data_IF_599433380232
#
_entry.id   IF_599433380232
#
_cell.length_a   1.000
_cell.length_b   1.000
_cell.length_c   1.000
_cell.angle_alpha   90.00
_cell.angle_beta   90.00
_cell.angle_gamma   90.00
#
_symmetry.space_group_name_H-M   'P 1'
#
loop_
_entity.id
_entity.type
_entity.pdbx_description
1 polymer ?
#
# COMPACT_ATOMS: atom_id res chain seq x y z
N UNK A 1 -38.92 57.00 -12.82
CA UNK A 1 -38.09 55.82 -14.28
C UNK A 1 -36.67 56.06 -14.20
N UNK A 2 -36.06 54.41 -13.50
CA UNK A 2 -34.73 54.92 -13.71
C UNK A 2 -34.75 53.26 -14.46
N UNK A 3 -34.13 53.59 -15.13
CA UNK A 3 -33.28 52.66 -16.59
C UNK A 3 -33.29 51.06 -15.89
N UNK A 4 -33.06 49.83 -16.24
CA UNK A 4 -32.58 48.34 -16.53
C UNK A 4 -31.11 48.55 -17.12
N UNK A 5 -30.53 48.01 -16.07
CA UNK A 5 -28.95 47.54 -16.27
C UNK A 5 -28.99 46.05 -16.66
N UNK A 6 -28.70 45.56 -17.91
CA UNK A 6 -28.47 44.53 -18.47
C UNK A 6 -27.14 43.69 -17.85
N UNK A 7 -27.85 42.70 -17.50
CA UNK A 7 -26.65 41.92 -16.50
C UNK A 7 -25.81 41.47 -17.88
N UNK A 8 -24.78 41.32 -17.69
CA UNK A 8 -23.90 40.56 -18.83
C UNK A 8 -23.47 39.91 -17.91
N UNK A 9 -23.95 38.23 -18.39
CA UNK A 9 -23.72 36.76 -17.54
C UNK A 9 -22.35 36.50 -18.50
N UNK A 10 -21.35 37.00 -17.16
CA UNK A 10 -20.11 36.16 -17.46
C UNK A 10 -20.20 34.74 -17.51
N UNK A 11 -20.32 33.76 -18.76
CA UNK A 11 -19.77 32.37 -18.94
C UNK A 11 -18.49 31.84 -17.75
N UNK A 12 -18.31 32.02 -16.82
CA UNK A 12 -17.03 31.13 -16.10
C UNK A 12 -17.01 29.68 -16.55
N UNK A 13 -16.16 29.93 -17.50
CA UNK A 13 -15.37 28.54 -18.09
C UNK A 13 -14.42 27.47 -17.12
N UNK A 14 -15.66 26.88 -16.43
CA UNK A 14 -15.18 25.56 -15.35
C UNK A 14 -14.38 24.63 -16.15
N UNK A 15 -12.87 25.00 -15.88
CA UNK A 15 -11.86 24.00 -16.61
C UNK A 15 -11.90 22.72 -15.25
N UNK A 16 -12.14 21.63 -15.73
CA UNK A 16 -12.41 20.40 -15.25
C UNK A 16 -10.82 19.80 -14.47
N UNK A 17 -10.79 20.21 -13.04
CA UNK A 17 -9.68 19.94 -12.60
C UNK A 17 -9.28 17.99 -12.73
N UNK A 18 -8.44 17.79 -13.41
CA UNK A 18 -7.85 16.39 -13.69
C UNK A 18 -7.31 15.86 -12.14
N UNK A 19 -8.18 15.17 -11.65
CA UNK A 19 -8.16 14.59 -10.52
C UNK A 19 -7.47 13.34 -10.77
N UNK A 20 -6.56 13.37 -10.78
CA UNK A 20 -5.27 11.51 -11.07
C UNK A 20 -5.97 10.73 -10.01
N UNK A 21 -5.87 9.69 -9.84
CA UNK A 21 -7.01 8.89 -8.69
C UNK A 21 -5.04 8.36 -8.38
N UNK A 22 -5.09 8.61 -6.35
CA UNK A 22 -4.04 8.57 -6.10
C UNK A 22 -4.48 6.82 -5.62
N UNK A 23 -3.70 6.16 -6.24
CA UNK A 23 -3.74 4.98 -5.40
C UNK A 23 -3.58 4.40 -3.88
N UNK A 24 -4.83 4.24 -3.12
CA UNK A 24 -4.51 3.79 -1.71
C UNK A 24 -4.20 2.57 -1.73
N UNK A 25 -3.37 2.38 -0.68
CA UNK A 25 -2.91 1.55 -0.26
C UNK A 25 -3.13 0.87 0.98
N UNK A 26 -3.63 -0.22 1.61
CA UNK A 26 -4.74 -0.37 2.62
C UNK A 26 -3.41 -0.84 3.84
N UNK A 27 -1.71 -0.64 3.54
CA UNK A 27 -1.14 -0.79 4.50
C UNK A 27 0.03 0.14 4.95
N UNK A 28 0.94 -0.59 5.70
CA UNK A 28 1.77 1.01 6.28
C UNK A 28 2.69 0.91 5.41
N UNK A 29 3.62 2.10 5.69
CA UNK A 29 4.74 2.34 4.86
C UNK A 29 5.39 1.76 5.71
N UNK A 30 6.39 0.86 4.58
CA UNK A 30 7.66 -0.35 5.27
C UNK A 30 8.77 0.33 4.42
N UNK A 31 9.17 1.24 3.60
CA UNK A 31 10.17 1.64 2.90
C UNK A 31 10.15 2.82 2.12
N UNK A 32 11.08 3.39 1.98
CA UNK A 32 11.08 4.48 0.85
C UNK A 32 12.33 3.94 -0.46
N UNK A 33 12.83 3.26 -0.03
CA UNK A 33 14.14 2.50 -0.57
C UNK A 33 13.25 2.63 -2.35
N UNK A 34 14.14 2.16 -3.20
CA UNK A 34 13.53 1.91 -4.46
C UNK A 34 13.79 0.68 -4.95
N UNK A 35 12.79 0.44 -5.90
CA UNK A 35 12.73 -1.19 -5.70
C UNK A 35 13.70 -2.57 -6.16
N UNK A 36 14.58 -1.52 -6.83
CA UNK A 36 15.87 -2.24 -7.13
C UNK A 36 16.75 -2.74 -5.88
N UNK A 37 16.78 -1.80 -4.98
CA UNK A 37 17.25 -2.47 -3.82
C UNK A 37 16.39 -3.14 -2.90
N UNK A 38 15.27 -3.79 -3.18
CA UNK A 38 14.57 -4.93 -2.42
C UNK A 38 15.49 -6.11 -2.60
N UNK A 39 15.22 -6.65 -1.53
CA UNK A 39 15.39 -8.63 -1.65
C UNK A 39 14.20 -9.34 -2.71
N UNK A 40 14.90 -9.94 -3.43
CA UNK A 40 14.03 -10.95 -4.38
C UNK A 40 12.93 -11.31 -3.54
N UNK A 41 11.59 -11.54 -4.09
CA UNK A 41 10.37 -12.29 -3.73
C UNK A 41 11.15 -13.76 -2.92
N UNK A 42 11.34 -14.40 -3.30
CA UNK A 42 12.11 -15.75 -3.01
C UNK A 42 12.76 -15.97 -1.87
N UNK A 43 14.29 -14.54 -1.96
CA UNK A 43 14.44 -14.18 -0.23
C UNK A 43 13.44 -14.13 0.57
N UNK A 44 12.85 -13.29 0.19
CA UNK A 44 12.30 -12.91 1.43
C UNK A 44 11.24 -13.66 2.04
N UNK A 45 10.96 -14.98 1.32
CA UNK A 45 10.09 -16.05 1.37
C UNK A 45 10.46 -16.95 2.20
N UNK A 46 12.42 -17.47 2.14
CA UNK A 46 13.05 -17.88 2.50
C UNK A 46 13.14 -17.62 3.86
N UNK A 47 13.36 -15.57 4.51
CA UNK A 47 13.83 -15.25 5.28
C UNK A 47 12.33 -15.44 6.06
N UNK A 48 10.95 -15.07 5.71
CA UNK A 48 9.80 -15.54 6.62
C UNK A 48 9.25 -17.04 6.88
N UNK A 49 10.07 -17.82 6.27
CA UNK A 49 10.31 -19.30 6.27
C UNK A 49 11.11 -19.33 8.11
N UNK A 50 12.51 -19.15 7.73
CA UNK A 50 13.18 -19.18 8.87
C UNK A 50 12.71 -18.29 10.02
N UNK A 51 11.56 -17.46 9.69
CA UNK A 51 11.58 -16.51 11.42
C UNK A 51 9.79 -17.52 11.55
N UNK A 52 9.53 -18.66 10.97
CA UNK A 52 8.74 -19.82 11.15
C UNK A 52 7.28 -19.22 10.83
N UNK A 53 7.31 -18.47 10.27
CA UNK A 53 5.56 -18.44 9.51
C UNK A 53 5.52 -19.78 8.50
N UNK A 54 4.61 -20.60 9.01
CA UNK A 54 4.42 -21.93 7.69
C UNK A 54 2.78 -21.38 6.96
N UNK A 55 2.59 -22.18 6.47
CA UNK A 55 1.37 -22.61 5.10
C UNK A 55 1.12 -21.48 5.07
N UNK A 56 2.27 -20.91 4.56
CA UNK A 56 1.87 -19.43 3.35
C UNK A 56 0.96 -19.10 2.33
N UNK A 57 -0.10 -18.72 2.37
CA UNK A 57 -1.29 -19.09 1.43
C UNK A 57 -1.29 -17.86 0.22
N UNK A 58 -0.47 -16.44 0.82
CA UNK A 58 -0.35 -15.21 -0.14
C UNK A 58 0.35 -14.77 0.32
N UNK A 59 1.44 -14.04 -1.02
CA UNK A 59 2.32 -13.46 -1.00
C UNK A 59 2.57 -12.49 -1.56
N UNK A 60 2.54 -10.90 -1.74
CA UNK A 60 1.94 -10.07 -2.24
C UNK A 60 2.82 -9.08 -2.02
N UNK A 61 2.82 -7.67 -3.08
CA UNK A 61 3.25 -6.69 -2.57
C UNK A 61 2.05 -5.80 -2.80
N UNK A 62 2.40 -4.97 -1.57
CA UNK A 62 1.60 -3.80 -1.22
C UNK A 62 1.99 -2.77 -0.54
N UNK A 63 1.89 -1.73 -1.43
CA UNK A 63 2.60 -0.69 -1.42
C UNK A 63 4.30 -0.69 -1.21
N UNK A 64 4.87 -0.20 -0.45
CA UNK A 64 6.34 -0.18 -0.21
C UNK A 64 6.64 -1.54 0.53
N UNK A 65 5.74 -2.48 1.06
CA UNK A 65 5.89 -3.82 1.69
C UNK A 65 5.92 -5.25 0.77
N UNK A 66 6.73 -5.93 1.21
CA UNK A 66 6.24 -7.43 1.39
C UNK A 66 5.09 -7.98 2.26
N UNK A 67 4.23 -8.60 1.57
CA UNK A 67 3.37 -8.84 2.91
C UNK A 67 2.45 -10.92 2.61
N UNK A 68 2.47 -11.06 4.02
CA UNK A 68 2.33 -12.62 3.88
C UNK A 68 0.30 -12.65 4.66
N UNK A 69 -0.12 -13.79 4.14
CA UNK A 69 -1.22 -14.09 4.99
C UNK A 69 -1.01 -15.87 5.03
N UNK A 70 -0.93 -16.08 6.10
CA UNK A 70 -0.24 -17.56 6.52
C UNK A 70 -0.59 -17.99 7.93
N UNK A 71 0.36 -18.56 8.66
CA UNK A 71 -0.13 -19.50 9.71
C UNK A 71 1.67 -19.49 10.54
N UNK A 72 1.45 -18.56 12.28
CA UNK A 72 2.63 -18.99 12.98
C UNK A 72 3.26 -20.71 13.09
N UNK A 73 3.91 -20.95 14.13
CA UNK A 73 4.08 -22.28 14.24
C UNK A 73 3.49 -22.97 15.40
N UNK A 74 2.71 -21.37 16.01
CA UNK A 74 1.48 -22.14 17.08
C UNK A 74 0.16 -22.50 16.17
N UNK A 75 0.23 -22.15 15.21
CA UNK A 75 -0.69 -22.33 13.95
C UNK A 75 -2.01 -21.22 13.85
N UNK A 76 -1.66 -20.14 14.41
CA UNK A 76 -2.23 -18.69 14.63
C UNK A 76 -2.56 -18.31 12.89
N UNK A 77 -3.59 -17.52 12.64
CA UNK A 77 -3.10 -16.86 11.50
C UNK A 77 -2.50 -16.21 11.55
N UNK A 78 -2.03 -15.68 10.62
CA UNK A 78 -1.01 -13.97 10.57
C UNK A 78 -0.83 -13.30 9.29
N UNK A 79 -1.17 -11.93 9.57
CA UNK A 79 -1.19 -11.21 8.08
C UNK A 79 -0.17 -10.31 9.07
N UNK A 80 1.53 -10.22 7.84
CA UNK A 80 2.55 -9.49 8.38
C UNK A 80 2.97 -8.68 7.20
N UNK A 81 3.80 -7.66 7.11
CA UNK A 81 4.29 -6.66 6.31
C UNK A 81 5.31 -6.76 7.07
N UNK A 82 6.19 -6.49 5.93
CA UNK A 82 7.94 -6.73 5.81
C UNK A 82 8.34 -5.53 4.90
N UNK A 83 9.85 -4.86 5.72
CA UNK A 83 10.43 -3.98 5.10
C UNK A 83 11.03 -5.37 3.80
N UNK A 84 10.80 -4.26 2.89
CA UNK A 84 11.54 -5.37 1.26
C UNK A 84 12.75 -5.65 1.77
N UNK A 85 13.92 -4.08 1.85
CA UNK A 85 15.19 -4.22 1.50
C UNK A 85 16.13 -5.20 3.03
N UNK A 86 15.25 -4.32 4.06
CA UNK A 86 15.38 -5.51 5.14
C UNK A 86 15.52 -6.89 5.81
N UNK A 87 13.83 -7.12 5.17
CA UNK A 87 13.36 -8.80 6.36
C UNK A 87 12.69 -8.38 7.41
N UNK A 88 12.83 -7.18 7.80
CA UNK A 88 12.09 -6.78 9.32
C UNK A 88 10.65 -6.53 9.56
N UNK A 89 9.69 -7.50 10.13
CA UNK A 89 8.43 -7.26 10.26
C UNK A 89 8.14 -5.95 10.94
N UNK A 90 7.62 -5.17 9.85
CA UNK A 90 6.78 -3.67 10.29
C UNK A 90 5.66 -3.37 11.10
N UNK A 91 4.75 -4.45 10.44
CA UNK A 91 3.65 -4.40 11.19
C UNK A 91 2.89 -6.55 11.22
N UNK A 92 2.45 -6.58 12.25
CA UNK A 92 2.03 -8.26 12.29
C UNK A 92 0.74 -7.85 12.94
N UNK A 93 -0.57 -8.68 12.42
CA UNK A 93 -1.81 -9.25 12.86
C UNK A 93 -2.00 -10.61 13.42
N UNK A 94 -2.16 -11.20 14.36
CA UNK A 94 -1.72 -13.03 15.04
C UNK A 94 -3.01 -13.12 15.60
N UNK A 95 -4.50 -13.92 14.80
CA UNK A 95 -5.61 -14.28 16.07
C UNK A 95 -5.16 -14.81 17.08
#
# INVERSE_FOLDING_TARGET
MRRIVAGLGALAVIAPALLAPVAAFAGPTCTTEAKDKWMSQDAMKAKVAEMGYQKIKTFKVSGSCYEIYGYTKDNKKAEVYFNPVTGAVVKSEID
#
